data_IF_476361139580
#
_entry.id   IF_476361139580
#
_cell.length_a   1.000
_cell.length_b   1.000
_cell.length_c   1.000
_cell.angle_alpha   90.00
_cell.angle_beta   90.00
_cell.angle_gamma   90.00
#
_symmetry.space_group_name_H-M   'P 1'
#
loop_
_entity.id
_entity.type
_entity.pdbx_description
1 polymer ?
#
# COMPACT_ATOMS: atom_id res chain seq x y z
N UNK A 1 0.23 2.81 26.39
CA UNK A 1 1.41 3.36 25.99
C UNK A 1 1.47 3.61 24.46
N UNK A 2 2.43 3.69 24.22
CA UNK A 2 2.94 4.03 22.50
C UNK A 2 3.43 2.73 21.97
N UNK A 3 2.53 2.69 20.63
CA UNK A 3 3.44 1.35 20.01
C UNK A 3 4.58 1.89 19.61
N UNK A 4 5.02 0.67 19.32
CA UNK A 4 6.58 0.80 18.89
C UNK A 4 6.88 1.66 17.95
N UNK A 5 6.22 1.79 16.88
CA UNK A 5 6.32 3.06 15.45
C UNK A 5 5.89 4.34 16.43
N UNK A 6 4.91 4.60 16.94
CA UNK A 6 5.20 5.55 17.50
C UNK A 6 6.07 6.16 19.03
N UNK A 7 6.71 5.40 19.58
CA UNK A 7 7.91 5.42 20.55
C UNK A 7 9.15 5.55 19.46
N UNK A 8 9.25 5.23 18.70
CA UNK A 8 10.56 5.07 18.16
C UNK A 8 10.52 6.73 16.77
N UNK A 9 9.12 7.50 16.46
CA UNK A 9 9.29 8.43 16.08
C UNK A 9 9.08 9.73 17.34
N UNK A 10 8.98 9.09 17.83
CA UNK A 10 9.12 10.53 19.44
C UNK A 10 10.70 10.34 20.08
N UNK A 11 11.44 8.99 19.75
CA UNK A 11 12.71 9.20 20.45
C UNK A 11 13.72 9.63 19.01
N UNK A 12 12.83 9.51 17.40
CA UNK A 12 13.49 10.70 16.59
C UNK A 12 13.51 11.85 16.59
N UNK A 13 12.86 12.74 17.42
CA UNK A 13 12.05 14.15 18.00
C UNK A 13 10.39 14.73 17.26
N UNK A 14 10.01 13.51 16.89
CA UNK A 14 8.63 13.63 16.61
C UNK A 14 7.93 14.51 17.69
N UNK A 15 7.03 15.32 17.26
CA UNK A 15 6.18 15.65 18.54
C UNK A 15 5.10 14.86 17.82
N UNK A 16 4.46 14.69 18.85
CA UNK A 16 3.13 13.47 18.80
C UNK A 16 2.12 14.06 19.29
N UNK A 17 0.98 14.60 18.81
CA UNK A 17 -0.26 14.98 19.40
C UNK A 17 -1.44 14.28 18.37
N UNK A 18 -1.67 13.96 19.86
CA UNK A 18 -3.32 12.78 20.20
C UNK A 18 -4.18 13.37 19.85
N UNK A 19 -5.43 13.59 19.34
CA UNK A 19 -6.72 13.81 18.54
C UNK A 19 -7.73 13.11 19.34
N UNK A 20 -8.96 13.24 19.50
CA UNK A 20 -9.78 11.98 19.86
C UNK A 20 -10.55 11.85 18.36
N UNK A 21 -10.94 10.30 18.54
CA UNK A 21 -11.73 9.80 17.13
C UNK A 21 -12.86 10.81 16.54
N UNK A 22 -13.28 11.40 16.80
CA UNK A 22 -14.27 12.63 16.33
C UNK A 22 -13.40 13.63 15.57
N UNK A 23 -12.14 14.41 15.85
CA UNK A 23 -11.70 15.15 15.77
C UNK A 23 -10.62 14.43 14.44
N UNK A 24 -10.49 13.11 14.56
CA UNK A 24 -9.42 12.80 13.23
C UNK A 24 -10.59 12.26 12.33
N UNK A 25 -11.96 12.11 12.72
CA UNK A 25 -12.82 11.79 11.57
C UNK A 25 -12.89 12.98 10.52
N UNK A 26 -12.80 14.05 11.07
CA UNK A 26 -12.67 15.48 10.40
C UNK A 26 -11.09 15.63 10.19
N UNK A 27 -10.55 14.84 9.70
CA UNK A 27 -9.19 15.02 8.76
C UNK A 27 -8.77 15.66 7.81
N UNK A 28 -10.07 15.58 6.93
CA UNK A 28 -9.94 16.27 5.52
C UNK A 28 -11.08 17.31 5.15
N UNK A 29 -11.58 17.99 6.60
CA UNK A 29 -12.52 19.17 6.62
C UNK A 29 -11.62 20.30 6.34
N UNK A 30 -11.91 20.90 5.55
CA UNK A 30 -11.35 22.37 5.10
C UNK A 30 -11.31 22.82 6.41
N UNK A 31 -12.70 23.29 7.57
CA UNK A 31 -12.54 23.66 8.86
C UNK A 31 -11.33 23.50 9.54
N UNK A 32 -11.83 22.00 9.77
CA UNK A 32 -10.42 21.16 11.08
C UNK A 32 -9.05 21.55 10.50
N UNK A 33 -8.96 21.54 9.13
CA UNK A 33 -7.12 21.89 8.22
C UNK A 33 -6.94 23.01 8.79
N UNK A 34 -8.14 24.64 8.63
CA UNK A 34 -7.53 25.75 8.72
C UNK A 34 -7.64 25.91 10.38
N UNK A 35 -8.53 25.16 11.36
CA UNK A 35 -7.91 25.08 12.69
C UNK A 35 -6.28 24.80 13.18
N UNK A 36 -6.08 23.54 12.24
CA UNK A 36 -4.78 23.35 12.03
C UNK A 36 -3.42 24.19 11.83
N UNK A 37 -3.86 24.98 10.65
CA UNK A 37 -3.21 26.04 10.23
C UNK A 37 -2.84 26.89 11.02
N UNK A 38 -3.70 27.48 11.73
CA UNK A 38 -3.68 28.13 13.15
C UNK A 38 -3.04 27.80 14.39
N UNK A 39 -2.74 26.61 14.55
CA UNK A 39 -2.13 26.14 15.24
C UNK A 39 -0.41 25.96 15.48
N UNK A 40 -0.83 25.42 13.58
CA UNK A 40 1.06 25.61 13.79
C UNK A 40 0.94 26.52 12.36
N UNK A 41 1.39 27.36 12.22
CA UNK A 41 1.26 28.15 11.16
C UNK A 41 2.41 27.80 10.25
N UNK A 42 3.67 27.40 10.62
CA UNK A 42 4.54 27.56 9.72
C UNK A 42 4.86 26.01 9.08
N UNK A 43 3.89 24.98 8.97
CA UNK A 43 4.33 23.52 8.68
C UNK A 43 3.41 23.73 7.03
N UNK A 44 3.90 22.46 6.42
CA UNK A 44 3.55 21.82 5.54
C UNK A 44 2.27 20.47 6.01
N UNK A 45 1.25 20.19 5.27
CA UNK A 45 0.21 19.35 6.17
C UNK A 45 0.29 18.11 5.11
N UNK A 46 0.57 16.71 5.68
CA UNK A 46 0.45 15.38 4.79
C UNK A 46 -0.42 14.95 5.64
N UNK A 47 -1.81 14.98 4.50
CA UNK A 47 -2.53 14.10 4.84
C UNK A 47 -2.25 12.34 5.27
N UNK A 48 -3.17 11.62 6.08
CA UNK A 48 -3.01 10.26 6.27
C UNK A 48 -2.61 9.54 4.93
N UNK A 49 -2.21 8.52 4.90
CA UNK A 49 -1.24 8.09 3.95
C UNK A 49 -0.80 8.73 2.81
N UNK A 50 -0.31 9.87 3.31
CA UNK A 50 0.75 10.87 2.69
C UNK A 50 0.40 11.11 0.96
N UNK A 51 -1.19 10.73 0.83
CA UNK A 51 -1.82 10.85 -0.41
C UNK A 51 -2.20 12.45 -0.96
N UNK A 52 -1.61 13.14 -2.17
CA UNK A 52 -1.89 13.96 -2.63
C UNK A 52 -0.94 14.41 -3.92
N UNK A 53 -0.95 15.58 -4.58
CA UNK A 53 -0.71 15.77 -5.66
C UNK A 53 0.94 15.94 -6.01
N UNK A 54 1.74 15.80 -5.23
CA UNK A 54 3.21 15.86 -4.94
C UNK A 54 3.17 14.53 -4.60
N UNK A 55 2.51 13.71 -3.61
CA UNK A 55 3.25 12.30 -3.67
C UNK A 55 3.10 11.24 -4.92
N UNK A 56 1.88 11.55 -5.31
CA UNK A 56 1.33 10.65 -6.97
C UNK A 56 2.34 11.29 -7.42
N UNK A 57 3.05 12.08 -7.79
CA UNK A 57 3.72 12.71 -8.62
C UNK A 57 5.46 12.03 -8.71
N UNK A 58 5.66 12.04 -6.85
CA UNK A 58 7.08 11.46 -6.30
C UNK A 58 6.79 9.51 -6.74
N UNK A 59 5.37 9.70 -6.55
CA UNK A 59 5.70 7.94 -7.08
C UNK A 59 5.75 7.48 -8.58
N UNK A 60 4.96 8.69 -9.41
CA UNK A 60 5.85 8.21 -10.53
C UNK A 60 7.30 7.80 -11.18
N UNK A 61 8.23 8.73 -10.17
CA UNK A 61 9.53 8.37 -9.91
C UNK A 61 10.16 6.78 -9.71
N UNK A 62 9.17 5.48 -9.20
CA UNK A 62 9.07 4.47 -8.95
C UNK A 62 9.65 3.62 -10.11
N UNK A 63 9.07 3.98 -11.29
CA UNK A 63 9.02 3.38 -12.92
C UNK A 63 10.23 4.19 -13.52
N UNK A 64 11.04 3.33 -14.20
CA UNK A 64 11.79 3.40 -14.97
C UNK A 64 11.90 3.48 -16.02
N UNK A 65 12.68 3.70 -17.41
CA UNK A 65 12.53 3.57 -18.77
C UNK A 65 13.14 2.00 -18.81
N UNK A 66 13.74 1.64 -17.96
CA UNK A 66 13.59 0.18 -18.10
C UNK A 66 12.78 -0.97 -17.77
N UNK A 67 11.79 -0.36 -17.06
CA UNK A 67 10.73 -1.20 -16.71
C UNK A 67 9.91 -1.04 -18.00
N UNK A 68 9.70 -0.49 -18.76
CA UNK A 68 9.06 -0.83 -19.74
C UNK A 68 8.80 -1.86 -20.42
N UNK A 69 9.98 -2.98 -20.29
CA UNK A 69 9.94 -4.24 -20.40
C UNK A 69 8.62 -5.41 -19.54
N UNK A 70 8.03 -4.55 -18.90
CA UNK A 70 7.27 -5.71 -17.98
C UNK A 70 5.57 -5.45 -18.87
N UNK A 71 5.10 -6.30 -18.31
CA UNK A 71 3.59 -6.21 -19.21
C UNK A 71 2.50 -5.83 -18.13
N UNK A 72 2.91 -6.17 -16.95
CA UNK A 72 2.14 -5.69 -15.07
C UNK A 72 2.70 -5.61 -14.19
N UNK A 73 2.36 -4.25 -13.58
CA UNK A 73 2.96 -3.35 -12.67
C UNK A 73 2.11 -3.80 -11.83
N UNK A 74 2.58 -4.58 -10.66
CA UNK A 74 1.98 -5.02 -9.30
C UNK A 74 2.23 -3.97 -8.23
N UNK A 75 0.86 -3.69 -7.61
CA UNK A 75 1.32 -2.68 -5.98
C UNK A 75 0.29 -3.03 -4.97
N UNK A 76 0.48 -3.45 -3.98
CA UNK A 76 -0.17 -3.13 -2.45
C UNK A 76 -0.67 -1.71 -2.68
N UNK A 77 -2.36 -1.44 -2.45
CA UNK A 77 -3.06 -0.36 -1.94
C UNK A 77 -3.71 -0.02 -0.93
N UNK A 78 -3.51 1.27 -0.30
CA UNK A 78 -3.85 1.54 0.83
C UNK A 78 -4.92 2.53 0.45
N UNK A 79 -4.18 4.12 0.31
CA UNK A 79 -4.83 5.45 0.19
C UNK A 79 -4.68 5.95 -1.83
N UNK A 80 -4.36 4.64 -2.29
CA UNK A 80 -3.96 4.75 -3.99
C UNK A 80 -3.23 6.02 -4.60
N UNK A 81 -2.64 6.77 -3.44
CA UNK A 81 -1.31 7.43 -3.85
C UNK A 81 -0.26 7.09 -4.70
N UNK A 82 0.27 5.57 -4.11
CA UNK A 82 1.23 4.87 -4.50
C UNK A 82 1.00 4.38 -6.36
N UNK A 83 -0.32 3.38 -6.31
CA UNK A 83 -0.85 2.93 -7.65
C UNK A 83 -1.37 4.09 -8.85
N UNK A 84 -1.53 5.73 -8.22
CA UNK A 84 -2.06 6.52 -8.73
C UNK A 84 -0.61 6.87 -9.79
N UNK A 85 0.17 7.22 -8.75
CA UNK A 85 2.08 7.34 -9.33
C UNK A 85 2.44 6.12 -10.27
N UNK A 86 1.83 4.74 -10.34
CA UNK A 86 2.38 3.88 -11.14
C UNK A 86 1.46 4.06 -12.33
N UNK A 87 0.17 4.11 -12.11
CA UNK A 87 -0.65 4.42 -13.09
C UNK A 87 0.01 5.67 -14.77
N UNK A 88 0.40 6.86 -14.16
CA UNK A 88 0.56 8.29 -14.88
C UNK A 88 1.75 7.44 -15.52
N UNK A 89 3.17 6.88 -14.64
CA UNK A 89 4.38 6.72 -15.07
C UNK A 89 4.16 5.13 -15.81
N UNK A 90 3.01 4.53 -16.37
CA UNK A 90 3.21 3.11 -17.05
C UNK A 90 2.97 3.35 -18.45
N UNK A 91 3.17 2.73 -19.15
CA UNK A 91 3.29 2.56 -20.65
C UNK A 91 1.91 2.32 -21.35
N UNK A 92 1.27 2.64 -21.97
CA UNK A 92 -0.31 1.88 -22.74
C UNK A 92 -0.13 0.31 -22.83
N UNK A 93 1.18 -0.03 -22.99
CA UNK A 93 0.58 -1.95 -22.89
C UNK A 93 0.65 -2.17 -21.47
N UNK A 94 1.53 -1.78 -20.54
CA UNK A 94 1.33 -2.28 -19.27
C UNK A 94 -0.07 -1.88 -18.64
N UNK A 95 -0.88 -3.00 -18.35
CA UNK A 95 -1.38 -2.90 -17.31
C UNK A 95 -0.74 -2.96 -15.51
N UNK A 96 -1.99 -1.93 -14.95
CA UNK A 96 -1.12 -1.77 -13.17
C UNK A 96 -2.50 -2.37 -12.62
N UNK A 97 -1.99 -3.14 -11.60
CA UNK A 97 -2.57 -4.16 -10.65
C UNK A 97 -2.41 -4.08 -9.27
N UNK A 98 -3.85 -3.00 -9.00
CA UNK A 98 -3.06 -2.85 -7.39
C UNK A 98 -4.60 -4.07 -6.82
N UNK A 99 -3.75 -4.31 -5.02
CA UNK A 99 -4.09 -5.20 -3.99
C UNK A 99 -4.85 -4.57 -3.10
N UNK A 100 -6.05 -4.36 -2.99
CA UNK A 100 -6.34 -3.80 -2.14
C UNK A 100 -5.94 -4.35 -0.75
N UNK A 101 -5.62 -3.20 0.45
CA UNK A 101 -5.44 -4.16 1.69
C UNK A 101 -7.08 -3.74 2.31
N UNK A 102 -7.90 -3.18 1.66
CA UNK A 102 -9.27 -2.73 2.73
C UNK A 102 -10.17 -3.24 1.91
N UNK A 103 -11.22 -3.89 3.05
CA UNK A 103 -12.41 -4.68 2.75
C UNK A 103 -13.22 -3.39 1.59
N UNK A 104 -13.85 -3.40 0.63
CA UNK A 104 -14.84 -2.56 -0.43
C UNK A 104 -14.20 -2.07 -1.54
N UNK A 105 -15.13 -1.33 -2.66
CA UNK A 105 -14.59 -0.88 -3.58
C UNK A 105 -14.68 0.56 -4.01
N UNK A 106 -14.50 0.61 -2.75
CA UNK A 106 -14.29 2.56 -2.89
C UNK A 106 -12.94 2.72 -3.13
N UNK A 107 -11.73 2.32 -3.08
CA UNK A 107 -10.63 2.68 -3.85
C UNK A 107 -10.46 2.60 -5.13
N UNK A 108 -11.27 1.93 -5.85
CA UNK A 108 -11.42 2.17 -7.56
C UNK A 108 -12.25 3.11 -7.68
N UNK A 109 -13.04 3.74 -6.77
CA UNK A 109 -13.66 5.44 -7.24
C UNK A 109 -12.54 6.66 -6.87
N UNK A 110 -12.15 6.13 -5.50
CA UNK A 110 -11.19 7.13 -5.70
C UNK A 110 -10.20 7.36 -6.41
N UNK A 111 -9.23 6.08 -6.57
CA UNK A 111 -8.12 6.35 -7.56
C UNK A 111 -8.88 6.90 -9.25
N UNK A 112 -10.40 6.51 -9.20
CA UNK A 112 -10.60 7.16 -10.87
C UNK A 112 -10.42 8.35 -10.57
N UNK A 113 -10.74 9.01 -9.47
CA UNK A 113 -10.72 10.86 -9.39
C UNK A 113 -9.55 11.24 -9.74
N UNK A 114 -8.49 10.57 -9.68
CA UNK A 114 -6.89 11.09 -9.42
C UNK A 114 -6.19 10.76 -10.92
N UNK A 115 -6.93 10.06 -11.77
CA UNK A 115 -6.15 9.30 -12.94
C UNK A 115 -7.35 9.50 -13.97
N UNK A 116 -7.01 9.77 -15.63
CA UNK A 116 -7.74 9.63 -16.45
C UNK A 116 -7.67 8.52 -17.21
N UNK A 117 -6.47 7.45 -17.09
CA UNK A 117 -5.67 6.24 -17.63
C UNK A 117 -6.78 5.44 -17.05
N UNK A 118 -6.94 4.23 -17.96
CA UNK A 118 -7.98 3.17 -17.81
C UNK A 118 -6.90 1.77 -17.84
N UNK A 119 -5.47 1.72 -17.68
CA UNK A 119 -4.94 0.40 -17.58
C UNK A 119 -4.29 0.13 -16.80
N UNK A 120 -5.72 0.00 -15.22
CA UNK A 120 -5.42 -0.38 -14.37
C UNK A 120 -6.32 -1.00 -13.53
N UNK A 121 -6.44 -1.93 -12.83
CA UNK A 121 -7.23 -2.48 -12.13
C UNK A 121 -7.16 -2.68 -10.06
N UNK A 122 -8.12 -2.13 -9.54
CA UNK A 122 -7.65 -2.63 -7.94
C UNK A 122 -8.59 -4.08 -7.67
N UNK A 123 -7.57 -5.69 -7.26
CA UNK A 123 -8.73 -6.60 -6.54
C UNK A 123 -9.02 -6.19 -5.36
N UNK A 124 -9.96 -6.60 -4.75
CA UNK A 124 -10.00 -6.40 -3.28
C UNK A 124 -10.52 -7.73 -2.68
N UNK A 125 -10.36 -9.12 -3.47
CA UNK A 125 -10.74 -10.45 -2.82
C UNK A 125 -9.45 -10.67 -2.30
N UNK A 126 -8.44 -10.23 -1.84
CA UNK A 126 -7.49 -10.53 -1.37
C UNK A 126 -7.03 -10.05 -0.04
N UNK A 127 -7.73 -8.65 0.29
CA UNK A 127 -7.80 -8.05 1.31
C UNK A 127 -7.86 -8.78 2.57
N UNK A 128 -8.11 -10.25 2.79
CA UNK A 128 -8.74 -11.14 4.16
C UNK A 128 -9.14 -10.43 5.30
N UNK A 129 -10.30 -10.38 5.05
CA UNK A 129 -11.26 -9.19 5.71
C UNK A 129 -11.43 -8.35 5.65
N UNK A 130 -10.18 -7.06 5.39
CA UNK A 130 -9.71 -5.73 5.88
C UNK A 130 -9.03 -5.89 6.28
N UNK A 131 -8.60 -3.98 5.85
CA UNK A 131 -6.92 -3.70 7.24
C UNK A 131 -7.03 -4.13 8.23
N UNK A 132 -5.40 -4.77 8.60
CA UNK A 132 -4.62 -5.79 9.19
C UNK A 132 -5.44 -6.69 9.88
N UNK A 133 -6.42 -7.19 8.93
CA UNK A 133 -6.70 -8.38 9.15
C UNK A 133 -6.04 -9.39 8.50
N UNK A 134 -6.22 -10.85 9.36
CA UNK A 134 -5.11 -11.96 8.70
C UNK A 134 -6.08 -13.10 8.91
N UNK A 135 -5.39 -13.94 8.19
CA UNK A 135 -5.97 -15.51 7.73
C UNK A 135 -4.99 -16.29 8.30
N UNK A 136 -5.25 -17.60 8.51
CA UNK A 136 -3.82 -19.01 9.38
C UNK A 136 -3.65 -19.16 7.38
N UNK A 137 -4.33 -18.60 6.51
CA UNK A 137 -3.98 -19.21 4.81
C UNK A 137 -2.69 -18.19 4.62
N UNK A 138 -3.01 -16.69 4.94
CA UNK A 138 -1.86 -15.74 4.95
C UNK A 138 -0.73 -15.59 5.70
N UNK A 139 -0.79 -16.43 6.92
CA UNK A 139 0.20 -16.49 7.81
C UNK A 139 1.41 -17.92 7.30
N UNK A 140 0.63 -18.82 6.83
CA UNK A 140 1.63 -19.82 6.21
C UNK A 140 1.99 -18.96 4.93
N UNK A 141 1.14 -18.49 3.86
CA UNK A 141 2.08 -17.82 2.96
C UNK A 141 3.53 -17.48 3.44
N UNK A 142 3.24 -16.58 4.38
CA UNK A 142 4.74 -15.60 4.07
C UNK A 142 5.43 -16.38 4.72
N UNK A 143 5.28 -17.60 5.61
CA UNK A 143 6.36 -18.27 5.97
C UNK A 143 7.14 -19.08 5.08
N UNK A 144 6.41 -19.50 4.13
CA UNK A 144 6.69 -20.30 3.28
C UNK A 144 7.48 -19.19 2.08
N UNK A 145 6.83 -18.34 1.85
CA UNK A 145 7.51 -17.20 0.54
C UNK A 145 9.25 -16.91 1.15
N UNK A 146 8.95 -17.17 2.59
CA UNK A 146 10.15 -16.39 3.01
C UNK A 146 11.20 -17.32 3.40
N UNK A 147 11.13 -18.13 3.50
CA UNK A 147 11.85 -19.62 2.97
C UNK A 147 12.25 -19.87 1.81
N UNK A 148 11.15 -19.58 0.84
CA UNK A 148 11.78 -20.02 -0.85
C UNK A 148 12.60 -18.77 -0.86
N UNK A 149 11.99 -17.62 -0.70
CA UNK A 149 12.88 -16.33 -1.74
C UNK A 149 13.72 -15.51 -1.17
N UNK A 150 13.82 -15.72 0.11
CA UNK A 150 14.45 -15.04 1.20
C UNK A 150 13.82 -13.45 1.58
N UNK A 151 12.91 -13.31 1.16
CA UNK A 151 12.32 -11.92 1.11
C UNK A 151 11.20 -11.57 1.85
N UNK A 152 11.59 -10.88 3.09
CA UNK A 152 10.32 -10.26 4.20
C UNK A 152 9.10 -9.90 3.80
N UNK A 153 8.05 -10.21 4.15
CA UNK A 153 6.77 -9.44 3.56
C UNK A 153 6.42 -9.25 5.24
N UNK A 154 5.33 -8.45 5.27
CA UNK A 154 3.96 -8.00 6.06
C UNK A 154 2.82 -8.53 6.07
N UNK A 155 2.28 -8.32 7.06
CA UNK A 155 0.96 -9.19 6.84
C UNK A 155 -0.38 -8.07 6.18
N UNK A 156 0.20 -6.58 6.26
CA UNK A 156 -1.36 -5.82 6.40
C UNK A 156 -0.68 -5.67 4.42
N UNK A 157 0.02 -5.54 4.30
CA UNK A 157 0.07 -5.11 2.26
C UNK A 157 0.82 -5.72 1.58
N UNK A 158 2.08 -6.23 1.59
CA UNK A 158 2.87 -6.70 0.94
C UNK A 158 2.92 -8.77 0.63
N UNK A 159 2.36 -9.07 1.76
CA UNK A 159 1.62 -10.83 2.38
C UNK A 159 0.64 -10.88 0.69
N UNK A 160 0.07 -9.84 1.20
CA UNK A 160 -1.83 -10.08 0.71
C UNK A 160 -1.80 -9.48 -0.89
N UNK A 161 -1.28 -8.92 -0.99
CA UNK A 161 -0.59 -8.51 -2.62
C UNK A 161 -0.05 -9.79 -3.23
N UNK A 162 1.46 -10.29 -3.06
CA UNK A 162 2.18 -10.99 -3.12
C UNK A 162 0.86 -12.94 -3.13
N UNK A 163 0.27 -12.68 -2.39
CA UNK A 163 -0.25 -14.01 -1.79
C UNK A 163 -1.48 -14.08 -3.11
N UNK A 164 -2.25 -12.57 -3.27
CA UNK A 164 -2.96 -12.85 -4.65
C UNK A 164 -2.30 -12.89 -5.89
N UNK A 165 -1.39 -12.54 -5.88
CA UNK A 165 -0.65 -12.74 -7.62
C UNK A 165 0.16 -14.24 -7.58
N UNK A 166 0.15 -14.88 -6.81
CA UNK A 166 0.40 -16.38 -6.89
C UNK A 166 -0.81 -16.93 -6.90
N UNK A 167 -1.85 -16.98 -6.35
CA UNK A 167 -3.42 -17.57 -6.70
C UNK A 167 -3.79 -17.25 -8.10
N UNK A 168 -3.50 -15.73 -8.56
CA UNK A 168 -3.97 -15.45 -9.86
C UNK A 168 -2.89 -16.07 -11.05
N UNK A 169 -1.73 -16.41 -10.76
CA UNK A 169 -0.72 -17.16 -11.70
C UNK A 169 -1.49 -18.62 -11.78
N UNK A 170 -1.73 -19.22 -10.26
CA UNK A 170 -2.28 -20.84 -10.63
C UNK A 170 -3.61 -20.64 -11.07
N UNK A 171 -4.65 -19.46 -11.69
CA UNK A 171 -5.48 -19.73 -11.97
C UNK A 171 -5.46 -19.22 -13.85
N UNK A 172 -4.30 -19.06 -14.15
CA UNK A 172 -3.92 -18.55 -15.70
C UNK A 172 -4.65 -17.06 -15.77
N UNK A 173 -4.67 -16.36 -15.12
CA UNK A 173 -4.97 -14.84 -14.53
C UNK A 173 -4.18 -13.90 -16.10
N UNK A 174 -2.96 -14.29 -15.91
CA UNK A 174 -1.86 -13.66 -16.65
C UNK A 174 -1.56 -14.28 -17.97
N UNK A 175 -1.74 -13.87 -19.28
CA UNK A 175 -0.91 -14.73 -20.60
C UNK A 175 0.20 -15.31 -20.33
N UNK A 176 0.34 -16.71 -20.83
CA UNK A 176 1.55 -17.12 -20.44
C UNK A 176 2.87 -16.35 -21.04
N UNK A 177 3.98 -16.43 -20.85
CA UNK A 177 5.12 -15.07 -20.53
C UNK A 177 5.40 -13.72 -20.13
N UNK A 178 3.99 -13.53 -19.79
CA UNK A 178 3.69 -12.67 -18.85
C UNK A 178 4.65 -12.07 -18.17
N UNK A 179 5.14 -10.73 -18.19
CA UNK A 179 6.42 -10.04 -17.18
C UNK A 179 5.84 -9.55 -16.33
N UNK A 180 5.91 -9.26 -14.88
CA UNK A 180 5.18 -9.00 -13.68
C UNK A 180 6.37 -8.22 -13.22
N UNK A 181 6.05 -6.81 -12.68
CA UNK A 181 6.95 -6.28 -12.05
C UNK A 181 6.01 -6.14 -10.36
N UNK A 182 7.06 -6.35 -9.60
CA UNK A 182 6.42 -6.46 -8.41
C UNK A 182 6.56 -5.36 -7.57
N UNK A 183 6.06 -4.71 -6.76
CA UNK A 183 6.58 -3.42 -6.17
C UNK A 183 6.63 -3.44 -4.81
N UNK A 184 7.53 -3.99 -4.06
CA UNK A 184 7.81 -4.38 -3.00
C UNK A 184 7.74 -2.88 -1.75
N UNK A 185 7.25 -2.67 -1.09
CA UNK A 185 6.75 -1.11 -1.10
C UNK A 185 7.22 -0.68 0.57
N UNK A 186 8.04 -2.08 1.09
CA UNK A 186 8.32 -2.04 2.53
C UNK A 186 7.17 -2.37 3.34
N UNK A 187 7.09 -1.08 4.88
CA UNK A 187 5.99 -1.49 5.65
C UNK A 187 6.67 -2.76 6.61
N UNK A 188 7.74 -2.77 6.85
CA UNK A 188 8.51 -4.09 7.60
C UNK A 188 8.16 -3.97 9.31
N UNK A 189 8.24 -2.59 9.21
CA UNK A 189 8.15 -1.81 10.55
C UNK A 189 6.74 -2.25 11.61
N UNK A 190 5.77 -2.64 10.90
CA UNK A 190 4.38 -3.31 10.91
C UNK A 190 4.28 -4.79 11.32
N UNK A 191 5.36 -5.72 10.96
CA UNK A 191 5.25 -6.73 11.13
C UNK A 191 5.52 -7.59 12.34
N UNK A 192 4.17 -8.36 12.32
CA UNK A 192 4.00 -9.46 13.67
C UNK A 192 3.84 -10.19 13.47
N UNK A 193 4.81 -11.15 12.99
CA UNK A 193 5.10 -12.75 12.88
C UNK A 193 5.94 -13.02 13.85
N UNK A 194 5.72 -13.76 14.56
CA UNK A 194 6.15 -14.71 15.88
C UNK A 194 7.52 -15.33 14.64
N UNK A 195 8.80 -15.15 14.43
CA UNK A 195 9.93 -15.59 13.91
C UNK A 195 10.43 -16.68 14.94
N UNK A 196 9.40 -16.86 15.99
CA UNK A 196 10.46 -17.91 16.92
C UNK A 196 9.50 -19.57 16.52
N UNK A 197 8.91 -19.69 15.87
CA UNK A 197 8.54 -21.25 15.19
C UNK A 197 9.25 -21.69 14.37
N UNK A 198 10.80 -21.83 14.89
CA UNK A 198 11.57 -22.45 14.41
C UNK A 198 11.41 -24.05 14.25
N UNK A 199 11.01 -24.60 12.60
CA UNK A 199 10.59 -25.71 12.63
C UNK A 199 11.62 -26.67 13.52
N UNK A 200 10.84 -27.45 14.52
CA UNK A 200 11.99 -28.62 15.33
C UNK A 200 11.59 -29.78 13.88
#
# INVERSE_FOLDING_TARGET
PLNPTLATARQLGMQLHFVSREHYRRKQQPEYLAELAQQFPEHYFIPEGGTNALAIRGCQEILSPQDTQFDVVCCAVGTGGTITGLIEASQAHQQVLGFSALQGSFLKDEVAQLTSKTNWTILDDYCCGGYAKTSTALMQFIRDFEIEFAIPLEQVYTAKMLMGIFDLIEKDYFPAGSRLLVIHSGGLQGRNIDTTSTIA
#
